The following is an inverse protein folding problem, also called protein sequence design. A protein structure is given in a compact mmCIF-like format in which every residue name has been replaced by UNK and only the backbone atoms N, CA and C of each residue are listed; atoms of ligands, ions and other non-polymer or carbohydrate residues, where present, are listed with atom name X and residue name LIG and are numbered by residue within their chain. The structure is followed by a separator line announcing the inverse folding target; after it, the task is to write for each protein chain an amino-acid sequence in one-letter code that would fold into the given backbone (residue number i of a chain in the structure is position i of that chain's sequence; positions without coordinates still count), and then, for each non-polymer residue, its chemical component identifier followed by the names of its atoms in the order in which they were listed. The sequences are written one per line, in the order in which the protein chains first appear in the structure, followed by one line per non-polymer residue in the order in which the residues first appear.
data_IF_735815381866
#
_entry.id   IF_735815381866
#
_cell.length_a   1.000
_cell.length_b   1.000
_cell.length_c   1.000
_cell.angle_alpha   90.00
_cell.angle_beta   90.00
_cell.angle_gamma   90.00
#
_symmetry.space_group_name_H-M   'P 1'
#
loop_
_entity.id
_entity.type
_entity.pdbx_description
1 polymer ?
#
# COMPACT_ATOMS: atom_id res chain seq x y z
N UNK A 1 -19.62 -10.05 -0.31
CA UNK A 1 -18.57 -11.04 0.49
C UNK A 1 -17.68 -10.74 0.58
N UNK A 2 -16.94 -10.91 2.13
CA UNK A 2 -15.38 -10.35 2.88
C UNK A 2 -14.95 -11.52 2.85
N UNK A 3 -13.75 -11.61 1.88
CA UNK A 3 -12.52 -12.55 1.72
C UNK A 3 -11.40 -12.15 2.17
N UNK A 4 -11.06 -13.35 2.93
CA UNK A 4 -9.45 -12.91 3.80
C UNK A 4 -8.71 -12.90 2.96
N UNK A 5 -7.49 -12.30 2.59
CA UNK A 5 -6.44 -12.12 1.79
C UNK A 5 -5.55 -12.03 2.05
N UNK A 6 -5.51 -11.93 3.12
CA UNK A 6 -3.72 -12.17 4.02
C UNK A 6 -3.97 -12.44 5.46
N UNK A 7 -2.99 -13.85 5.53
CA UNK A 7 -2.80 -13.99 6.98
C UNK A 7 -1.51 -14.30 7.27
N UNK A 8 -1.12 -13.07 8.07
CA UNK A 8 0.67 -13.17 8.52
C UNK A 8 0.69 -13.52 9.75
N UNK A 9 2.13 -13.99 10.15
CA UNK A 9 2.36 -14.12 11.76
C UNK A 9 3.03 -13.55 12.12
N UNK A 10 2.54 -13.07 13.59
CA UNK A 10 3.96 -11.95 14.15
C UNK A 10 4.04 -13.06 15.47
N UNK A 11 5.18 -13.57 15.73
CA UNK A 11 6.06 -14.15 16.27
C UNK A 11 7.07 -13.79 17.14
N UNK A 12 7.36 -14.08 18.44
CA UNK A 12 8.38 -14.13 19.44
C UNK A 12 8.86 -14.91 19.97
N UNK A 13 9.82 -15.29 20.30
CA UNK A 13 10.41 -16.24 21.05
C UNK A 13 11.10 -16.30 22.51
N UNK A 14 10.73 -16.41 23.73
CA UNK A 14 11.49 -15.92 24.74
C UNK A 14 12.49 -17.21 25.91
N UNK A 15 13.24 -17.12 25.89
CA UNK A 15 14.35 -18.05 26.82
C UNK A 15 14.06 -18.39 27.76
N UNK A 16 13.53 -19.62 28.50
CA UNK A 16 13.07 -20.07 29.65
C UNK A 16 13.69 -19.26 30.80
N UNK A 17 15.07 -19.04 30.47
CA UNK A 17 15.98 -18.79 31.84
C UNK A 17 15.67 -17.06 31.61
N UNK A 18 15.47 -16.29 31.01
CA UNK A 18 14.67 -14.60 31.12
C UNK A 18 13.59 -14.90 31.56
N UNK A 19 12.25 -16.06 31.17
CA UNK A 19 11.09 -16.01 31.97
C UNK A 19 11.93 -16.20 33.54
N UNK A 20 12.27 -17.48 33.52
CA UNK A 20 12.58 -17.55 35.11
C UNK A 20 13.38 -16.52 35.55
N UNK A 21 14.01 -15.63 35.43
CA UNK A 21 14.59 -14.23 35.81
C UNK A 21 13.63 -13.44 36.30
N UNK A 22 12.58 -13.25 35.66
CA UNK A 22 11.58 -12.13 35.35
C UNK A 22 10.55 -12.56 36.33
N UNK A 23 10.86 -14.01 37.01
CA UNK A 23 9.49 -14.72 37.93
C UNK A 23 10.33 -14.23 39.46
N UNK A 24 11.24 -13.42 39.68
CA UNK A 24 11.80 -13.32 40.93
C UNK A 24 10.71 -12.72 41.52
N UNK A 25 10.14 -11.82 40.99
CA UNK A 25 9.01 -10.61 41.90
C UNK A 25 7.99 -10.83 40.97
N UNK A 26 6.64 -10.98 41.79
CA UNK A 26 5.51 -11.10 40.22
C UNK A 26 4.82 -9.46 39.70
N UNK A 27 5.92 -8.59 40.26
CA UNK A 27 5.59 -7.17 39.56
C UNK A 27 6.47 -7.06 38.35
N UNK A 28 7.62 -7.60 38.60
CA UNK A 28 8.82 -7.88 37.31
C UNK A 28 8.35 -8.84 36.26
N UNK A 29 7.85 -9.53 36.30
CA UNK A 29 6.79 -10.68 35.71
C UNK A 29 6.03 -10.05 34.98
N UNK A 30 4.86 -9.70 35.56
CA UNK A 30 4.42 -8.87 34.79
C UNK A 30 4.01 -7.74 33.96
N UNK A 31 5.32 -6.97 34.24
CA UNK A 31 6.07 -5.92 33.03
C UNK A 31 7.23 -6.35 32.13
N UNK A 32 7.67 -7.61 32.27
CA UNK A 32 8.13 -8.34 31.09
C UNK A 32 7.21 -8.83 29.70
N UNK A 33 5.76 -9.34 30.49
CA UNK A 33 4.90 -9.34 29.71
C UNK A 33 4.56 -8.42 28.52
N UNK A 34 4.12 -7.58 29.84
CA UNK A 34 3.52 -6.38 28.77
C UNK A 34 4.55 -5.63 27.86
N UNK A 35 6.15 -5.63 28.05
CA UNK A 35 6.70 -4.88 27.23
C UNK A 35 6.73 -5.94 25.98
N UNK A 36 6.71 -7.31 26.32
CA UNK A 36 6.75 -8.70 24.93
C UNK A 36 5.06 -8.10 24.47
N UNK A 37 4.53 -8.33 24.73
CA UNK A 37 2.90 -8.03 23.89
C UNK A 37 2.99 -6.58 23.77
N UNK A 38 3.48 -5.51 24.03
CA UNK A 38 3.37 -3.95 23.26
C UNK A 38 4.43 -4.26 22.31
N UNK A 39 5.45 -5.16 22.05
CA UNK A 39 6.29 -5.11 20.91
C UNK A 39 6.01 -6.03 19.67
N UNK A 40 5.09 -6.84 19.85
CA UNK A 40 4.12 -7.88 19.24
C UNK A 40 2.67 -6.95 18.26
N UNK A 41 2.45 -6.22 19.26
CA UNK A 41 1.42 -4.73 19.04
C UNK A 41 2.35 -4.09 18.49
N UNK A 42 3.02 -3.29 18.18
CA UNK A 42 3.80 -2.38 17.70
C UNK A 42 4.04 -2.91 16.13
N UNK A 43 4.48 -3.91 16.19
CA UNK A 43 4.83 -5.01 14.93
C UNK A 43 3.87 -5.06 13.84
N UNK A 44 2.83 -5.55 14.78
CA UNK A 44 1.32 -5.69 13.58
C UNK A 44 1.13 -4.38 13.36
N UNK A 45 1.15 -3.45 13.95
CA UNK A 45 0.76 -1.95 13.76
C UNK A 45 1.27 -1.12 12.31
N UNK A 46 2.44 -1.31 12.74
CA UNK A 46 3.81 -0.75 11.78
C UNK A 46 3.26 -2.26 10.43
N UNK A 47 2.87 -3.15 10.24
CA UNK A 47 3.23 -3.98 9.49
C UNK A 47 1.43 -3.11 8.71
N UNK A 48 0.29 -3.38 9.43
CA UNK A 48 -0.69 -2.98 8.99
C UNK A 48 -0.52 -1.37 7.97
N UNK A 49 0.26 -0.65 9.25
CA UNK A 49 0.50 0.52 8.56
C UNK A 49 1.10 0.52 7.36
N UNK A 50 1.93 -0.07 6.86
CA UNK A 50 2.97 -0.49 5.42
C UNK A 50 2.05 -0.99 4.38
N UNK A 51 1.23 -1.84 4.87
CA UNK A 51 0.10 -2.20 3.64
C UNK A 51 -0.70 -1.31 3.42
N UNK A 52 -1.51 -0.87 4.47
CA UNK A 52 -2.74 0.58 4.07
C UNK A 52 -1.50 1.37 3.08
N UNK A 53 -0.48 2.01 3.13
CA UNK A 53 0.51 2.46 2.62
C UNK A 53 0.60 1.94 1.08
N UNK A 54 0.93 1.06 1.03
CA UNK A 54 1.10 0.26 -0.09
C UNK A 54 0.01 0.05 -0.88
N UNK A 55 -0.99 -0.31 -0.65
CA UNK A 55 -2.55 -0.09 -1.51
C UNK A 55 -2.72 1.24 -1.37
N UNK A 56 -2.69 1.71 -0.88
CA UNK A 56 -2.73 3.59 -1.86
C UNK A 56 -2.25 3.93 -2.95
N UNK A 57 -0.45 3.12 -2.71
CA UNK A 57 0.56 4.09 -3.49
C UNK A 57 0.50 2.99 -4.63
N UNK A 58 -0.19 1.73 -4.76
CA UNK A 58 -0.19 1.32 -5.99
C UNK A 58 -1.41 0.53 -6.69
N UNK A 59 -2.47 1.12 -5.75
CA UNK A 59 -4.12 1.01 -5.90
C UNK A 59 -3.95 2.03 -7.48
N UNK A 60 -4.67 1.66 -8.73
CA UNK A 60 -5.03 2.57 -9.62
C UNK A 60 -6.51 2.06 -10.03
N UNK A 61 -7.04 2.83 -10.69
CA UNK A 61 -8.82 2.79 -11.07
C UNK A 61 -8.04 2.21 -12.57
N UNK A 62 -9.60 1.35 -12.90
CA UNK A 62 -9.02 1.16 -14.41
C UNK A 62 -10.11 1.98 -15.25
N UNK A 63 -10.77 3.16 -14.76
CA UNK A 63 -12.06 3.82 -15.14
C UNK A 63 -11.20 5.17 -15.85
N UNK A 64 -11.26 5.34 -16.99
CA UNK A 64 -10.47 6.24 -17.54
C UNK A 64 -10.53 7.93 -17.17
N UNK A 65 -11.46 8.43 -16.43
CA UNK A 65 -11.71 9.12 -15.88
C UNK A 65 -11.42 9.88 -14.63
N UNK A 66 -10.75 8.61 -14.01
CA UNK A 66 -9.80 8.35 -12.45
C UNK A 66 -8.69 8.17 -12.96
N UNK A 67 -8.39 8.58 -14.01
CA UNK A 67 -6.37 8.42 -14.53
C UNK A 67 -6.36 10.14 -15.06
N UNK A 68 -6.26 11.06 -13.88
CA UNK A 68 -6.04 12.45 -14.73
C UNK A 68 -4.60 12.86 -14.92
N UNK A 69 -4.16 13.12 -16.05
CA UNK A 69 -2.85 14.11 -16.67
C UNK A 69 -2.81 15.38 -16.58
N UNK A 70 -2.06 15.96 -15.99
CA UNK A 70 -1.59 17.45 -15.98
C UNK A 70 -0.28 18.41 -16.60
N UNK A 71 -0.74 18.86 -17.44
CA UNK A 71 0.73 19.19 -18.21
C UNK A 71 1.21 20.11 -17.45
N UNK A 72 2.58 20.03 -16.48
CA UNK A 72 3.24 20.50 -15.89
C UNK A 72 4.18 21.98 -16.58
N UNK A 73 3.95 23.77 -16.66
CA UNK A 73 4.25 24.58 -17.12
C UNK A 73 5.89 24.72 -16.48
N UNK A 74 6.70 24.62 -17.44
CA UNK A 74 7.87 25.15 -17.10
C UNK A 74 8.76 26.36 -17.23
N UNK A 75 8.54 27.65 -16.35
CA UNK A 75 9.24 28.71 -16.88
C UNK A 75 11.25 28.62 -17.12
N UNK A 76 11.28 29.10 -18.15
CA UNK A 76 13.15 29.16 -18.54
C UNK A 76 13.89 29.94 -17.64
N UNK A 77 14.88 28.93 -17.17
CA UNK A 77 15.83 29.97 -16.20
C UNK A 77 15.65 30.16 -15.08
N UNK A 78 13.83 30.37 -14.73
CA UNK A 78 13.56 29.93 -13.08
C UNK A 78 12.52 29.60 -12.61
N UNK A 79 13.53 28.88 -11.91
CA UNK A 79 13.18 27.71 -10.59
C UNK A 79 11.97 27.34 -9.91
N UNK A 80 12.25 28.95 -9.15
CA UNK A 80 11.06 28.95 -8.13
C UNK A 80 9.85 30.02 -8.95
N UNK A 81 10.05 30.59 -10.18
CA UNK A 81 8.77 30.39 -11.20
C UNK A 81 8.31 29.24 -11.53
N UNK A 82 8.76 28.15 -12.52
CA UNK A 82 8.50 27.06 -12.47
C UNK A 82 7.23 26.61 -11.40
N UNK A 83 8.36 26.41 -10.36
CA UNK A 83 7.66 25.72 -9.27
C UNK A 83 6.04 26.10 -9.02
N UNK A 84 6.16 27.48 -8.72
CA UNK A 84 4.91 28.33 -8.36
C UNK A 84 3.59 27.96 -9.53
N UNK A 85 4.22 27.98 -10.71
CA UNK A 85 2.82 28.18 -11.62
C UNK A 85 2.50 26.19 -11.73
N UNK A 86 3.51 25.50 -11.71
CA UNK A 86 3.14 24.34 -11.88
C UNK A 86 2.14 23.81 -10.43
N UNK A 87 2.61 24.78 -8.92
CA UNK A 87 1.64 24.66 -8.42
C UNK A 87 -0.11 24.99 -8.26
N UNK A 88 0.36 26.33 -8.84
CA UNK A 88 -1.37 26.95 -9.48
C UNK A 88 -1.87 25.61 -10.21
N UNK A 89 -1.27 25.49 -10.94
CA UNK A 89 -1.99 24.54 -12.19
C UNK A 89 -2.51 23.14 -11.59
N UNK A 90 -1.96 22.38 -10.70
CA UNK A 90 -2.34 21.49 -10.10
C UNK A 90 -3.54 21.32 -8.89
N UNK A 91 -3.13 22.78 -8.32
CA UNK A 91 -4.11 23.12 -7.55
C UNK A 91 -5.98 23.45 -8.09
N UNK A 92 -5.82 24.16 -9.27
CA UNK A 92 -6.73 24.34 -10.51
C UNK A 92 -7.23 23.20 -10.84
N UNK A 93 -6.53 22.33 -11.46
CA UNK A 93 -6.96 20.60 -11.95
C UNK A 93 -7.61 20.03 -10.51
N UNK A 94 -7.21 19.92 -9.21
CA UNK A 94 -7.97 19.36 -8.35
C UNK A 94 -9.36 19.86 -7.82
N UNK A 95 -9.19 21.73 -7.80
CA UNK A 95 -10.38 22.32 -7.56
C UNK A 95 -11.63 22.05 -8.86
N UNK A 96 -10.85 21.90 -9.96
CA UNK A 96 -12.27 21.25 -11.15
C UNK A 96 -12.20 19.63 -10.91
N UNK A 97 -11.90 18.93 -10.53
CA UNK A 97 -11.80 17.68 -9.82
C UNK A 97 -12.79 17.68 -9.60
N UNK A 98 -12.73 18.19 -8.08
CA UNK A 98 -14.12 18.59 -7.06
C UNK A 98 -15.13 18.97 -7.39
N UNK A 99 -15.42 19.81 -8.35
CA UNK A 99 -16.20 20.41 -8.84
C UNK A 99 -17.20 19.04 -10.20
N UNK A 100 -16.25 18.43 -10.77
CA UNK A 100 -17.01 17.35 -11.30
C UNK A 100 -17.49 16.16 -10.40
N UNK A 101 -16.80 16.29 -9.33
CA UNK A 101 -16.89 14.84 -8.29
C UNK A 101 -18.70 15.04 -7.87
N UNK A 102 -18.47 16.01 -7.90
CA UNK A 102 -20.11 16.86 -6.51
C UNK A 102 -20.84 17.27 -7.76
N UNK A 103 -20.45 17.57 -9.05
CA UNK A 103 -21.15 16.80 -10.44
C UNK A 103 -22.63 15.72 -10.36
N UNK A 104 -23.57 15.11 -9.88
CA UNK A 104 -23.94 13.74 -10.56
C UNK A 104 -23.53 13.38 -11.95
N UNK A 105 -22.85 12.37 -11.88
CA UNK A 105 -21.91 10.87 -13.01
C UNK A 105 -22.29 10.04 -12.91
N UNK A 106 -22.03 9.34 -13.85
CA UNK A 106 -21.49 7.77 -14.11
C UNK A 106 -19.83 7.66 -13.90
N UNK A 107 -19.41 8.55 -14.27
CA UNK A 107 -18.10 9.18 -14.98
C UNK A 107 -16.99 7.91 -13.79
N UNK A 108 -17.15 8.29 -12.39
CA UNK A 108 -16.45 8.06 -11.22
C UNK A 108 -16.92 6.55 -10.62
N UNK A 109 -17.68 5.77 -11.33
CA UNK A 109 -18.30 5.07 -10.58
C UNK A 109 -18.54 3.01 -11.91
N UNK A 110 -18.08 2.60 -11.17
CA UNK A 110 -18.18 1.17 -11.95
C UNK A 110 -19.37 0.32 -12.31
N UNK A 111 -20.63 0.83 -11.39
CA UNK A 111 -21.52 0.37 -11.35
C UNK A 111 -22.52 1.19 -12.57
N UNK A 112 -21.97 2.22 -13.31
CA UNK A 112 -22.96 2.48 -14.36
C UNK A 112 -24.61 3.44 -13.25
N UNK A 113 -24.13 3.77 -12.08
CA UNK A 113 -25.20 4.69 -11.30
C UNK A 113 -24.60 6.22 -11.13
N UNK A 114 -25.51 7.22 -11.54
CA UNK A 114 -26.21 8.33 -10.84
C UNK A 114 -25.17 8.65 -9.47
N UNK A 115 -24.02 9.13 -9.25
CA UNK A 115 -23.87 9.75 -7.95
C UNK A 115 -23.27 11.01 -8.51
N UNK A 116 -23.27 11.26 -6.90
CA UNK A 116 -22.75 12.90 -6.20
C UNK A 116 -22.12 12.94 -5.13
N UNK A 117 -20.61 13.18 -5.07
CA UNK A 117 -20.33 12.97 -3.90
C UNK A 117 -19.76 14.23 -3.56
N UNK A 118 -19.43 14.65 -2.00
CA UNK A 118 -19.18 15.56 -1.54
C UNK A 118 -17.64 15.76 -1.78
N UNK A 119 -17.00 17.27 -1.51
CA UNK A 119 -15.67 17.36 -1.82
C UNK A 119 -15.27 17.26 0.05
N UNK A 120 -15.88 17.39 0.67
CA UNK A 120 -15.69 16.59 2.30
C UNK A 120 -15.43 15.18 2.66
N UNK A 121 -15.81 14.36 1.46
CA UNK A 121 -15.92 13.33 1.69
C UNK A 121 -14.32 12.53 1.24
N UNK A 122 -13.73 13.17 0.52
CA UNK A 122 -12.73 12.80 -0.10
C UNK A 122 -11.07 12.98 1.03
N UNK A 123 -9.95 12.36 0.48
CA UNK A 123 -8.73 12.80 1.06
C UNK A 123 -7.79 12.90 0.26
N UNK A 124 -6.95 13.94 0.08
CA UNK A 124 -5.24 14.03 -1.22
C UNK A 124 -4.76 13.49 -0.52
N UNK A 125 -4.25 12.54 -0.84
CA UNK A 125 -2.51 11.32 -0.74
C UNK A 125 -2.18 12.28 -1.59
N UNK A 126 -0.88 13.08 -0.97
CA UNK A 126 0.34 13.58 -1.76
C UNK A 126 1.61 13.12 -1.96
N UNK A 127 2.25 12.82 -3.21
CA UNK A 127 3.54 12.32 -3.39
C UNK A 127 4.45 13.31 -2.86
N UNK A 128 4.86 12.80 -1.67
CA UNK A 128 6.51 13.89 -1.02
C UNK A 128 6.98 14.75 -1.67
N UNK A 129 7.87 14.31 -2.90
CA UNK A 129 8.66 15.07 -3.73
C UNK A 129 8.00 16.73 -4.23
N UNK A 130 6.82 16.12 -4.59
CA UNK A 130 5.54 17.28 -5.05
C UNK A 130 5.35 18.02 -3.97
N UNK A 131 4.86 17.17 -3.12
CA UNK A 131 4.10 18.55 -1.89
C UNK A 131 5.09 19.38 -1.72
N UNK A 132 6.98 18.76 -1.56
CA UNK A 132 7.75 19.11 -0.93
C UNK A 132 8.17 20.35 -1.42
N UNK A 133 7.83 20.36 -2.88
CA UNK A 133 8.40 21.47 -3.69
C UNK A 133 7.39 22.76 -3.95
N UNK A 134 6.20 22.37 -3.79
CA UNK A 134 4.62 23.68 -4.12
C UNK A 134 4.93 23.97 -2.56
N UNK A 135 4.79 23.42 -1.80
CA UNK A 135 4.60 24.13 -0.09
C UNK A 135 5.87 24.52 0.39
N UNK A 136 7.07 25.38 -0.44
CA UNK A 136 7.99 25.94 -0.55
C UNK A 136 7.78 27.35 -0.82
N UNK A 137 6.56 27.43 -1.67
CA UNK A 137 5.66 28.22 -2.49
C UNK A 137 4.22 28.58 -2.00
N UNK A 138 4.18 29.29 -0.90
CA UNK A 138 2.69 30.01 -1.24
C UNK A 138 1.39 29.76 -1.33
N UNK A 139 1.38 28.45 -0.73
CA UNK A 139 0.09 27.56 -0.81
C UNK A 139 -0.82 28.83 -0.01
N UNK A 140 -0.75 29.85 1.18
CA UNK A 140 -1.73 30.58 1.51
C UNK A 140 -2.07 31.54 0.69
N UNK A 141 -1.13 31.98 -0.20
CA UNK A 141 -1.40 33.03 -1.13
C UNK A 141 -2.51 32.32 -2.62
N UNK A 142 -2.84 31.23 -2.78
CA UNK A 142 -3.12 30.55 -3.39
C UNK A 142 -4.70 30.38 -3.20
N UNK A 143 -4.74 29.79 -2.14
CA UNK A 143 -6.14 29.59 -1.79
C UNK A 143 -6.41 30.61 -0.16
N UNK A 144 -7.28 31.68 -0.73
CA UNK A 144 -7.41 32.55 -0.13
C UNK A 144 -8.68 31.99 0.97
N UNK A 145 -8.97 31.03 0.31
CA UNK A 145 -10.29 30.26 0.67
C UNK A 145 -10.33 29.15 2.19
N UNK A 146 -10.56 29.40 2.94
CA UNK A 146 -9.93 28.62 4.19
C UNK A 146 -10.47 26.98 4.08
N UNK A 147 -11.67 26.86 3.66
CA UNK A 147 -12.32 25.48 3.12
C UNK A 147 -11.52 24.42 2.05
N UNK A 148 -11.31 25.22 1.13
CA UNK A 148 -10.50 24.40 0.05
C UNK A 148 -9.58 24.28 0.74
N UNK A 149 -8.36 24.71 1.41
CA UNK A 149 -7.00 24.37 1.96
C UNK A 149 -7.05 23.39 3.10
N UNK A 150 -8.20 23.58 3.85
CA UNK A 150 -8.50 21.71 4.71
C UNK A 150 -8.66 21.18 3.70
N UNK A 151 -9.30 20.68 2.84
CA UNK A 151 -9.01 19.81 1.93
C UNK A 151 -8.07 19.36 0.94
N UNK A 152 -7.51 20.38 0.95
CA UNK A 152 -6.03 20.16 0.57
C UNK A 152 -5.09 19.55 1.46
N UNK A 153 -5.03 20.04 2.06
CA UNK A 153 -4.17 19.50 3.39
C UNK A 153 -3.32 17.91 3.67
N UNK A 154 -4.71 17.37 3.37
CA UNK A 154 -4.44 16.00 2.84
C UNK A 154 -3.10 15.17 3.55
N UNK A 155 -3.15 13.83 3.29
CA UNK A 155 -1.81 13.01 3.98
C UNK A 155 -0.55 13.14 2.80
N UNK A 156 0.44 12.71 3.79
CA UNK A 156 1.65 12.65 2.69
C UNK A 156 2.51 11.12 2.69
N UNK A 157 2.98 10.39 1.51
CA UNK A 157 3.37 9.93 1.93
C UNK A 157 4.96 9.99 0.59
N UNK A 158 5.57 9.16 1.15
CA UNK A 158 7.03 8.87 0.72
C UNK A 158 6.86 7.98 -1.25
N UNK A 159 7.93 8.68 -1.60
CA UNK A 159 7.90 8.77 -3.11
C UNK A 159 7.70 7.48 -3.66
N UNK A 160 8.60 6.21 -2.61
CA UNK A 160 8.81 4.92 -2.44
C UNK A 160 7.39 4.10 -2.56
N UNK A 161 5.97 4.57 -1.88
CA UNK A 161 5.23 4.04 -2.20
C UNK A 161 3.91 4.25 -3.48
N UNK A 162 4.06 5.26 -4.20
CA UNK A 162 3.59 5.79 -5.14
C UNK A 162 4.66 4.47 -6.76
N UNK A 163 4.08 3.75 -6.74
CA UNK A 163 4.23 3.00 -7.65
C UNK A 163 3.19 1.74 -8.47
N UNK A 164 3.72 0.86 -9.65
CA UNK A 164 3.22 0.08 -9.96
C UNK A 164 3.90 -1.47 -10.17
N UNK A 165 2.73 -2.19 -9.38
CA UNK A 165 3.54 -4.15 -9.98
C UNK A 165 3.51 -4.08 -11.15
N UNK A 166 4.53 -4.74 -12.12
CA UNK A 166 4.49 -5.26 -13.03
C UNK A 166 5.24 -6.65 -13.22
N UNK A 167 4.77 -7.13 -14.14
CA UNK A 167 5.24 -8.51 -14.51
C UNK A 167 6.69 -8.44 -15.33
N UNK A 168 7.81 -8.85 -14.04
CA UNK A 168 8.89 -8.68 -14.63
C UNK A 168 9.02 -10.33 -15.45
N UNK A 169 9.94 -10.86 -16.34
CA UNK A 169 10.06 -12.05 -16.61
C UNK A 169 11.72 -12.42 -16.24
N UNK A 170 11.36 -13.83 -16.15
CA UNK A 170 12.73 -14.13 -15.14
C UNK A 170 12.95 -15.53 -16.27
N UNK A 171 14.03 -16.09 -16.64
CA UNK A 171 14.14 -17.40 -17.26
C UNK A 171 14.23 -18.47 -16.31
N UNK A 172 14.82 -17.86 -15.18
CA UNK A 172 15.16 -19.20 -14.19
C UNK A 172 14.58 -18.89 -13.07
N UNK A 173 13.91 -19.48 -12.12
CA UNK A 173 14.07 -18.35 -10.55
C UNK A 173 15.38 -18.45 -10.21
N UNK A 174 15.76 -17.50 -10.18
CA UNK A 174 17.24 -17.38 -9.15
C UNK A 174 17.98 -17.92 -8.70
N UNK A 175 19.20 -17.98 -8.44
CA UNK A 175 20.01 -18.72 -7.98
C UNK A 175 20.36 -17.91 -6.25
N UNK A 176 19.81 -17.01 -6.50
CA UNK A 176 19.78 -16.18 -5.37
C UNK A 176 18.33 -16.67 -4.14
N UNK A 177 18.42 -16.59 -2.87
CA UNK A 177 17.53 -16.70 -1.79
C UNK A 177 16.99 -16.06 -1.70
N UNK A 178 15.96 -14.98 -2.46
CA UNK A 178 14.90 -14.05 -3.09
C UNK A 178 13.81 -14.83 -2.85
N UNK A 179 13.31 -14.82 -1.98
CA UNK A 179 11.65 -14.97 -1.61
C UNK A 179 10.56 -14.22 -3.01
N UNK A 180 10.55 -15.31 -4.04
CA UNK A 180 9.48 -14.74 -5.40
C UNK A 180 8.23 -15.20 -5.11
N UNK A 181 7.58 -14.15 -5.28
CA UNK A 181 6.28 -14.72 -5.44
C UNK A 181 5.30 -15.43 -6.79
N UNK A 182 4.83 -16.12 -7.31
CA UNK A 182 3.90 -16.71 -8.47
C UNK A 182 3.21 -15.10 -8.80
N UNK A 183 3.05 -14.52 -9.86
CA UNK A 183 1.60 -13.71 -10.18
C UNK A 183 0.89 -13.98 -10.94
N UNK A 184 1.36 -15.46 -12.08
CA UNK A 184 0.14 -16.30 -12.27
C UNK A 184 -0.05 -17.57 -11.77
N UNK A 185 -0.71 -18.18 -12.52
CA UNK A 185 -0.93 -19.65 -12.07
C UNK A 185 -0.09 -20.63 -13.58
N UNK A 186 0.50 -21.31 -12.76
CA UNK A 186 1.76 -21.63 -14.02
C UNK A 186 2.00 -23.64 -13.56
N UNK A 187 2.75 -24.13 -14.12
CA UNK A 187 3.43 -25.45 -14.05
C UNK A 187 4.72 -25.21 -13.64
N UNK A 188 5.17 -25.95 -12.78
CA UNK A 188 7.23 -25.48 -13.31
C UNK A 188 7.62 -26.70 -13.18
N UNK A 189 8.75 -26.75 -12.97
CA UNK A 189 9.13 -28.35 -13.31
C UNK A 189 11.11 -27.76 -12.61
N UNK A 190 11.78 -29.03 -11.42
CA UNK A 190 13.21 -28.58 -10.89
C UNK A 190 14.03 -29.00 -11.63
N UNK A 191 15.16 -29.08 -11.36
CA UNK A 191 15.99 -30.03 -12.03
C UNK A 191 15.93 -31.04 -12.04
N UNK A 192 15.10 -31.70 -11.29
CA UNK A 192 15.46 -33.49 -11.52
C UNK A 192 14.10 -33.81 -11.65
N UNK A 193 12.98 -32.99 -12.87
CA UNK A 193 12.10 -32.81 -13.64
C UNK A 193 11.06 -33.35 -13.15
N UNK A 194 10.75 -32.69 -11.30
CA UNK A 194 9.56 -32.85 -10.62
C UNK A 194 8.85 -31.73 -10.87
N UNK A 195 7.31 -31.92 -11.43
CA UNK A 195 6.20 -30.58 -11.72
C UNK A 195 5.97 -30.37 -10.47
N UNK A 196 5.72 -28.92 -10.11
CA UNK A 196 4.66 -28.51 -9.23
C UNK A 196 3.91 -27.30 -10.31
N UNK A 197 2.29 -27.17 -9.45
CA UNK A 197 1.20 -26.64 -9.84
C UNK A 197 1.63 -25.65 -8.89
N UNK A 198 1.78 -23.94 -9.19
CA UNK A 198 1.90 -23.20 -8.69
C UNK A 198 0.60 -22.13 -8.70
N UNK A 199 0.26 -22.02 -7.97
CA UNK A 199 -1.29 -20.52 -7.74
C UNK A 199 -0.35 -18.76 -7.87
N UNK A 200 -1.35 -18.18 -8.05
CA UNK A 200 -1.15 -16.74 -7.49
C UNK A 200 -0.83 -16.29 -6.30
N UNK A 201 0.78 -15.50 -6.08
CA UNK A 201 1.09 -15.72 -4.01
C UNK A 201 1.76 -16.83 -3.89
N UNK A 202 1.73 -17.72 -4.78
CA UNK A 202 2.69 -19.22 -3.80
C UNK A 202 4.12 -18.66 -4.04
N UNK A 203 5.09 -19.23 -3.38
CA UNK A 203 6.20 -18.88 -3.40
C UNK A 203 6.69 -19.94 -4.26
N UNK A 204 7.82 -19.51 -5.33
CA UNK A 204 8.02 -20.23 -6.39
C UNK A 204 9.45 -20.78 -6.21
N UNK A 205 9.95 -22.03 -5.98
CA UNK A 205 10.95 -22.53 -5.59
C UNK A 205 12.41 -22.68 -6.29
N UNK A 206 13.82 -22.26 -5.50
CA UNK A 206 15.02 -21.80 -6.80
C UNK A 206 15.09 -22.95 -7.64
N UNK A 207 15.84 -22.18 -8.65
CA UNK A 207 16.33 -23.54 -9.93
C UNK A 207 15.07 -24.01 -10.58
N UNK A 208 13.87 -23.45 -10.62
CA UNK A 208 12.83 -23.93 -11.84
C UNK A 208 12.71 -23.87 -12.75
N UNK A 209 12.06 -24.06 -14.21
CA UNK A 209 11.79 -23.51 -15.06
C UNK A 209 10.11 -23.97 -15.77
N UNK A 210 9.50 -23.14 -16.51
CA UNK A 210 7.94 -23.41 -16.89
C UNK A 210 8.12 -24.81 -17.86
N UNK A 211 7.04 -25.60 -17.04
CA UNK A 211 6.94 -27.01 -17.89
C UNK A 211 6.93 -26.68 -19.90
N UNK A 212 5.76 -25.65 -19.92
CA UNK A 212 6.18 -25.75 -21.26
C UNK A 212 7.01 -24.66 -22.09
N UNK A 213 8.16 -24.51 -21.36
CA UNK A 213 9.01 -23.29 -21.70
C UNK A 213 8.80 -21.79 -21.29
N UNK A 214 9.60 -20.99 -21.34
CA UNK A 214 9.84 -19.37 -21.63
C UNK A 214 9.76 -18.99 -19.92
N UNK A 215 9.77 -17.81 -19.92
CA UNK A 215 10.18 -17.05 -18.91
C UNK A 215 9.11 -16.83 -17.88
N UNK A 216 9.32 -17.59 -16.60
CA UNK A 216 8.35 -17.15 -15.35
C UNK A 216 8.10 -15.77 -15.18
N UNK A 217 6.73 -14.95 -14.86
CA UNK A 217 6.59 -13.90 -14.73
C UNK A 217 6.38 -13.66 -13.07
N UNK A 218 7.04 -12.93 -12.71
CA UNK A 218 7.49 -12.64 -11.24
C UNK A 218 6.72 -10.99 -11.17
N UNK A 219 6.50 -11.03 -10.00
CA UNK A 219 6.11 -9.53 -9.40
C UNK A 219 7.52 -8.38 -9.17
N UNK A 220 7.17 -7.27 -10.09
CA UNK A 220 8.37 -6.25 -10.05
C UNK A 220 7.69 -4.86 -9.34
N UNK A 221 8.24 -4.37 -8.61
CA UNK A 221 7.68 -3.25 -8.19
C UNK A 221 8.67 -1.86 -9.08
N UNK A 222 8.13 -1.10 -9.38
CA UNK A 222 8.43 0.24 -10.03
C UNK A 222 8.17 1.31 -9.41
N UNK A 223 8.72 1.69 -8.91
CA UNK A 223 8.13 3.52 -8.65
C UNK A 223 7.91 4.46 -9.72
N UNK A 224 6.69 4.76 -9.91
CA UNK A 224 6.28 5.85 -10.76
C UNK A 224 6.76 7.36 -10.26
N UNK A 225 7.67 7.99 -10.74
CA UNK A 225 7.87 9.53 -10.42
C UNK A 225 6.68 10.62 -11.12
N UNK A 226 6.32 10.44 -11.79
CA UNK A 226 4.83 10.72 -12.72
C UNK A 226 3.83 11.49 -11.37
N UNK A 227 3.53 10.92 -10.56
CA UNK A 227 2.21 10.38 -9.91
C UNK A 227 2.77 11.81 -8.79
N UNK A 228 1.71 12.49 -8.83
CA UNK A 228 1.66 13.93 -8.52
C UNK A 228 0.91 13.78 -6.54
N UNK A 229 -0.24 12.91 -6.89
CA UNK A 229 -1.34 12.77 -5.95
C UNK A 229 -2.18 11.77 -6.06
N UNK A 230 -3.13 11.75 -5.23
CA UNK A 230 -4.00 10.59 -5.80
C UNK A 230 -5.43 11.26 -4.70
N UNK A 231 -6.60 11.34 -5.08
CA UNK A 231 -7.47 11.84 -4.25
C UNK A 231 -8.47 10.31 -4.25
N UNK A 232 -8.95 10.28 -2.89
CA UNK A 232 -9.79 9.35 -2.52
C UNK A 232 -10.68 9.18 -1.76
N UNK A 233 -11.40 8.78 -1.42
CA UNK A 233 -12.89 8.93 -1.38
C UNK A 233 -12.36 8.15 0.16
N UNK A 234 -13.04 9.26 1.49
CA UNK A 234 -12.60 8.37 2.63
C UNK A 234 -13.03 6.62 3.32
N UNK A 235 -14.40 6.33 2.85
CA UNK A 235 -15.26 4.83 2.69
C UNK A 235 -14.02 3.69 1.84
N UNK A 236 -13.06 4.31 0.86
CA UNK A 236 -12.87 4.01 0.09
C UNK A 236 -11.65 2.86 0.22
N UNK A 237 -11.13 3.47 1.67
CA UNK A 237 -9.98 2.61 1.41
C UNK A 237 -10.19 1.90 2.93
N UNK A 238 -10.88 0.38 3.52
CA UNK A 238 -10.79 -0.11 4.84
C UNK A 238 -9.98 -1.60 4.33
N UNK A 239 -9.09 -1.45 5.57
CA UNK A 239 -8.27 -2.22 5.93
C UNK A 239 -9.00 -3.27 7.45
N UNK A 240 -9.61 -4.41 7.02
CA UNK A 240 -10.43 -4.84 8.24
C UNK A 240 -9.40 -6.47 8.78
N UNK A 241 -9.21 -6.20 9.62
CA UNK A 241 -8.74 -7.31 10.79
C UNK A 241 -10.33 -8.03 11.12
N UNK A 242 -10.20 -9.28 10.11
CA UNK A 242 -11.52 -9.94 10.27
C UNK A 242 -11.58 -11.32 12.39
N UNK A 243 -10.08 -12.06 11.89
CA UNK A 243 -9.76 -12.77 12.93
C UNK A 243 -8.47 -12.39 13.37
N UNK A 244 -8.30 -12.43 14.61
CA UNK A 244 -6.77 -12.47 15.56
C UNK A 244 -7.16 -13.62 16.37
N UNK A 245 -6.40 -14.38 16.56
CA UNK A 245 -6.00 -16.05 16.33
C UNK A 245 -4.07 -15.48 17.75
N UNK A 246 -3.91 -15.97 19.28
CA UNK A 246 -3.19 -15.79 19.72
C UNK A 246 -2.65 -17.53 20.07
N UNK A 247 -1.57 -17.71 19.58
CA UNK A 247 -1.28 -19.47 20.24
C UNK A 247 0.20 -18.70 21.09
N UNK A 248 0.79 -20.01 21.89
CA UNK A 248 1.43 -20.27 22.47
C UNK A 248 2.20 -21.89 22.78
N UNK A 249 3.24 -22.16 22.26
CA UNK A 249 3.93 -23.11 21.85
C UNK A 249 5.18 -23.21 23.42
N UNK A 250 5.03 -24.41 23.63
CA UNK A 250 6.46 -24.71 24.74
C UNK A 250 7.48 -25.39 23.80
N UNK A 251 8.70 -24.93 23.12
CA UNK A 251 9.47 -25.71 22.89
C UNK A 251 10.32 -26.75 23.90
N UNK A 252 10.50 -27.67 23.92
CA UNK A 252 11.19 -28.61 25.13
C UNK A 252 12.28 -28.91 24.31
N UNK A 253 12.82 -28.94 23.12
CA UNK A 253 14.31 -29.35 22.67
C UNK A 253 14.99 -27.89 23.39
N UNK A 254 14.45 -26.90 22.68
CA UNK A 254 15.19 -25.67 23.13
C UNK A 254 15.45 -24.73 24.57
N UNK A 255 14.08 -25.35 24.96
CA UNK A 255 13.52 -24.43 26.18
C UNK A 255 13.07 -23.05 26.39
N UNK A 256 12.66 -22.78 25.42
CA UNK A 256 11.61 -21.85 24.47
C UNK A 256 9.85 -21.47 24.53
N UNK A 257 9.56 -20.36 24.46
CA UNK A 257 8.25 -20.44 24.17
C UNK A 257 8.36 -19.63 23.23
N UNK A 258 7.46 -20.05 22.18
CA UNK A 258 6.86 -19.30 21.20
C UNK A 258 5.62 -18.81 21.16
N UNK A 259 5.08 -17.56 21.02
CA UNK A 259 4.11 -17.01 20.92
C UNK A 259 4.01 -16.39 20.02
N UNK A 260 2.81 -16.80 19.10
CA UNK A 260 2.35 -16.20 17.68
C UNK A 260 1.33 -15.29 17.75
N UNK A 261 0.97 -14.58 17.39
CA UNK A 261 -0.12 -13.42 17.01
C UNK A 261 -0.72 -13.40 15.41
N UNK A 262 -1.73 -14.28 14.82
CA UNK A 262 -2.21 -14.27 13.39
C UNK A 262 -3.42 -13.24 13.29
N UNK A 263 -3.00 -12.40 12.29
CA UNK A 263 -4.42 -11.83 12.07
C UNK A 263 -4.18 -12.14 10.68
N UNK A 264 -5.67 -12.13 10.41
CA UNK A 264 -6.30 -12.79 9.29
C UNK A 264 -7.10 -11.03 8.84
N UNK A 265 -6.27 -10.38 8.03
CA UNK A 265 -7.05 -9.29 7.36
C UNK A 265 -7.53 -9.61 5.52
N UNK A 266 -8.79 -8.48 5.66
CA UNK A 266 -9.19 -8.47 4.67
C UNK A 266 -9.16 -7.02 3.72
N UNK A 267 -9.53 -7.33 2.67
CA UNK A 267 -9.06 -6.06 1.77
C UNK A 267 -10.56 -6.23 1.10
N UNK A 268 -11.56 -5.37 1.26
CA UNK A 268 -13.14 -5.79 0.46
C UNK A 268 -12.95 -5.05 -0.94
N UNK A 269 -13.46 -5.92 -2.32
CA UNK A 269 -12.92 -5.49 -3.45
C UNK A 269 -13.72 -4.73 -4.03
N UNK A 270 -14.95 -4.21 -2.65
CA UNK A 270 -16.05 -3.28 -3.32
C UNK A 270 -15.64 -1.92 -3.08
N UNK A 271 -14.70 -2.13 -2.22
CA UNK A 271 -13.58 -0.72 -2.32
C UNK A 271 -13.25 -0.01 -4.10
N UNK A 272 -13.22 -0.53 -4.82
CA UNK A 272 -12.98 0.09 -6.64
C UNK A 272 -14.48 0.66 -6.84
N UNK A 273 -15.91 0.49 -6.12
CA UNK A 273 -16.89 1.05 -6.01
C UNK A 273 -16.96 2.83 -5.86
N UNK A 274 -15.75 3.17 -5.37
CA UNK A 274 -15.69 4.29 -4.81
C UNK A 274 -14.65 5.06 -5.22
N UNK A 275 -14.80 6.42 -5.91
CA UNK A 275 -13.81 6.98 -6.68
C UNK A 275 -12.79 7.12 -6.04
N UNK A 276 -11.40 6.84 -6.87
CA UNK A 276 -10.05 6.66 -6.56
C UNK A 276 -8.92 7.06 -7.79
N UNK A 277 -9.11 8.55 -7.27
CA UNK A 277 -9.05 9.31 -8.63
C UNK A 277 -7.25 9.38 -9.06
N UNK A 278 -6.18 9.06 -9.84
CA UNK A 278 -4.46 9.09 -9.85
C UNK A 278 -4.14 10.38 -10.84
N UNK A 279 -3.69 11.50 -9.82
CA UNK A 279 -3.15 12.39 -10.59
C UNK A 279 -2.02 12.37 -11.15
N UNK A 280 -1.69 12.23 -12.68
CA UNK A 280 0.03 12.23 -12.78
C UNK A 280 0.15 13.36 -13.35
N UNK A 281 1.57 13.98 -14.13
CA UNK A 281 2.45 15.17 -14.72
C UNK A 281 2.23 14.37 -15.98
N UNK A 282 1.54 14.73 -16.77
CA UNK A 282 2.36 14.56 -18.52
C UNK A 282 3.59 14.56 -18.80
N UNK A 283 3.65 13.58 -19.57
CA UNK A 283 5.44 13.01 -19.65
C UNK A 283 6.16 14.08 -20.54
#
# INVERSE_FOLDING_TARGET
EIVVNEAKQVGFTAGNWLEKRAWQDAGSYGQFESVLDAQVGETKRLYEHLMVNTAIGTMESNIGKQQRTVTLPTVEGDVEATNRLQGQTVAEDLANLFVELEDPSTDYTDNGFWKSYKSSDFIVIWNAQFKNKILKIDMPTIFDNAGLKSDFEGRVLPAKYFGRVNAASVTTSGTSNTTIYALEEMDIEDTDKKKYHIKPGMLIPAKVTLVEGGAIKVPSYTVDPSIICKVVHKEGIKYLTTIETSTEFFNSKNLTRNRYLTPANAYPEYLMGSPFVTVRRAS
#
